data_IF_151803077941
#
_entry.id   IF_151803077941
#
_cell.length_a   1.000
_cell.length_b   1.000
_cell.length_c   1.000
_cell.angle_alpha   90.00
_cell.angle_beta   90.00
_cell.angle_gamma   90.00
#
_symmetry.space_group_name_H-M   'P 1'
#
loop_
_entity.id
_entity.type
_entity.pdbx_description
1 polymer ?
#
# COMPACT_ATOMS: atom_id res chain seq x y z
N UNK A 1 3.77 15.47 -0.80
CA UNK A 1 3.15 15.24 -2.10
C UNK A 1 2.74 13.77 -2.43
N UNK A 2 1.97 13.35 -3.13
CA UNK A 2 1.57 11.96 -3.58
C UNK A 2 2.31 11.84 -5.15
N UNK A 3 1.52 10.84 -5.69
CA UNK A 3 1.94 10.59 -7.09
C UNK A 3 1.58 11.47 -7.95
N UNK A 4 1.88 12.33 -8.97
CA UNK A 4 1.73 12.95 -10.02
C UNK A 4 0.62 12.11 -10.68
N UNK A 5 -0.96 12.25 -10.77
CA UNK A 5 -2.03 11.79 -11.79
C UNK A 5 -1.95 12.27 -13.13
N UNK A 6 -1.41 13.84 -13.31
CA UNK A 6 -1.44 14.36 -14.62
C UNK A 6 -2.97 14.67 -14.67
N UNK A 7 -3.77 14.48 -13.87
CA UNK A 7 -4.95 14.85 -13.98
C UNK A 7 -5.46 16.64 -13.09
N UNK A 8 -5.57 17.05 -14.40
CA UNK A 8 -5.84 18.72 -13.71
C UNK A 8 -7.67 19.26 -13.80
N UNK A 9 -7.54 19.66 -12.44
CA UNK A 9 -9.01 19.92 -11.79
C UNK A 9 -9.03 21.62 -11.76
N UNK A 10 -10.22 22.26 -12.58
CA UNK A 10 -10.99 23.81 -12.04
C UNK A 10 -11.60 23.32 -10.87
N UNK A 11 -11.12 24.78 -10.18
CA UNK A 11 -11.87 25.17 -8.86
C UNK A 11 -12.93 25.47 -9.28
N UNK A 12 -14.39 25.98 -8.49
CA UNK A 12 -15.44 26.91 -8.65
C UNK A 12 -14.46 28.24 -8.03
N UNK A 13 -14.06 28.34 -7.77
CA UNK A 13 -12.72 30.11 -7.77
C UNK A 13 -11.73 30.31 -8.75
N UNK A 14 -11.72 29.39 -9.80
CA UNK A 14 -11.37 29.96 -11.23
C UNK A 14 -9.84 29.04 -11.20
N UNK A 15 -9.25 28.40 -9.78
CA UNK A 15 -7.89 28.01 -9.37
C UNK A 15 -7.70 26.49 -10.41
N UNK A 16 -6.62 26.09 -11.02
CA UNK A 16 -5.99 24.75 -11.39
C UNK A 16 -5.19 23.86 -10.71
N UNK A 17 -5.78 22.85 -10.06
CA UNK A 17 -5.34 22.17 -9.06
C UNK A 17 -4.88 20.74 -9.69
N UNK A 18 -3.85 20.35 -9.33
CA UNK A 18 -3.06 19.04 -10.22
C UNK A 18 -3.83 17.71 -8.84
N UNK A 19 -4.41 16.98 -9.44
CA UNK A 19 -4.83 16.15 -8.42
C UNK A 19 -3.36 15.09 -8.22
N UNK A 20 -2.50 15.09 -6.65
CA UNK A 20 -1.91 13.78 -6.60
C UNK A 20 -2.75 12.22 -5.69
N UNK A 21 -2.02 11.34 -5.92
CA UNK A 21 -2.59 9.76 -5.38
C UNK A 21 -1.65 9.80 -4.36
N UNK A 22 -1.84 9.86 -2.80
CA UNK A 22 -1.47 9.43 -1.87
C UNK A 22 -0.31 8.18 -2.05
N UNK A 23 0.37 7.83 -1.23
CA UNK A 23 0.93 7.15 -1.34
C UNK A 23 0.91 6.09 -0.11
N UNK A 24 0.15 6.23 0.89
CA UNK A 24 0.31 6.31 2.34
C UNK A 24 -1.26 6.83 2.79
N UNK A 25 -1.27 6.95 4.49
CA UNK A 25 -2.13 7.63 4.98
C UNK A 25 -2.50 8.83 4.71
N UNK A 26 -3.83 9.36 4.79
CA UNK A 26 -4.16 11.12 4.68
C UNK A 26 -4.15 11.19 5.94
N UNK A 27 -4.64 12.43 6.09
CA UNK A 27 -4.94 13.23 7.87
C UNK A 27 -6.30 13.60 7.42
N UNK A 28 -7.16 13.72 8.08
CA UNK A 28 -8.74 13.83 8.08
C UNK A 28 -9.26 15.68 7.31
N UNK A 29 -8.16 16.09 6.96
CA UNK A 29 -8.18 17.20 5.61
C UNK A 29 -8.10 16.54 4.41
N UNK A 30 -7.39 15.59 4.35
CA UNK A 30 -6.97 15.11 2.91
C UNK A 30 -5.39 15.01 2.48
N UNK A 31 -4.87 15.25 3.26
CA UNK A 31 -3.22 15.94 3.33
C UNK A 31 -2.85 15.05 3.28
N UNK A 32 -1.80 14.16 2.44
CA UNK A 32 -0.99 12.95 2.36
C UNK A 32 0.10 12.77 3.77
N UNK A 33 0.14 12.27 5.01
CA UNK A 33 0.91 12.40 5.95
C UNK A 33 2.61 11.77 5.47
N UNK A 34 3.47 12.67 6.01
CA UNK A 34 4.86 12.14 5.44
C UNK A 34 5.19 10.87 5.55
N UNK A 35 5.53 10.37 4.84
CA UNK A 35 6.22 8.65 5.27
C UNK A 35 7.79 9.33 4.92
N UNK A 36 8.62 8.33 6.40
CA UNK A 36 9.82 8.70 6.07
C UNK A 36 10.68 7.67 5.18
N UNK A 37 11.89 8.40 4.53
CA UNK A 37 12.25 7.47 3.30
C UNK A 37 13.35 6.13 3.90
N UNK A 38 12.64 5.39 3.47
CA UNK A 38 13.35 3.69 3.95
C UNK A 38 14.51 2.80 3.04
N UNK A 39 14.85 4.06 2.14
CA UNK A 39 15.61 3.26 0.97
C UNK A 39 14.84 2.81 -0.23
N UNK A 40 13.73 2.24 -0.16
CA UNK A 40 13.14 1.69 -0.89
C UNK A 40 13.05 2.83 -2.41
N UNK A 41 12.68 2.13 -3.77
CA UNK A 41 12.27 2.70 -4.96
C UNK A 41 11.06 3.20 -4.76
N UNK A 42 10.57 4.39 -4.90
CA UNK A 42 9.41 5.34 -4.39
C UNK A 42 8.95 5.10 -6.14
N UNK A 43 7.87 4.82 -6.61
CA UNK A 43 7.08 5.18 -8.04
C UNK A 43 6.71 6.26 -8.15
N UNK A 44 7.17 7.35 -9.47
CA UNK A 44 6.65 8.05 -9.31
C UNK A 44 5.82 9.18 -10.53
N UNK A 45 4.99 7.35 -11.07
CA UNK A 45 4.27 7.39 -12.32
C UNK A 45 3.14 6.55 -12.15
N UNK A 46 2.00 6.70 -11.83
CA UNK A 46 0.82 6.08 -11.67
C UNK A 46 0.75 4.44 -12.49
N UNK A 47 1.16 4.38 -13.60
CA UNK A 47 1.63 3.40 -14.11
C UNK A 47 1.79 2.56 -13.90
N UNK A 48 3.03 2.39 -12.68
CA UNK A 48 3.32 1.90 -11.60
C UNK A 48 3.06 1.21 -10.53
N UNK A 49 1.99 1.96 -10.54
CA UNK A 49 0.53 1.61 -9.35
C UNK A 49 -0.65 0.82 -10.18
N UNK A 50 -0.84 -0.06 -11.22
CA UNK A 50 -1.96 -0.92 -11.64
C UNK A 50 -2.49 -0.09 -12.34
N UNK A 51 -2.92 1.41 -12.14
CA UNK A 51 -4.07 2.40 -12.02
C UNK A 51 -4.73 2.29 -13.28
N UNK A 52 -3.97 1.79 -14.43
CA UNK A 52 -4.19 1.25 -15.82
C UNK A 52 -4.94 0.57 -16.39
N UNK A 53 -5.74 -0.71 -15.06
CA UNK A 53 -6.08 -1.81 -15.55
C UNK A 53 -5.19 -2.67 -16.33
N UNK A 54 -5.77 -4.15 -16.43
CA UNK A 54 -5.36 -5.29 -17.11
C UNK A 54 -5.47 -5.44 -18.51
N UNK A 55 -4.85 -5.98 -19.27
CA UNK A 55 -5.52 -5.72 -20.52
C UNK A 55 -6.19 -7.46 -20.69
N UNK A 56 -7.08 -7.29 -21.71
CA UNK A 56 -8.34 -8.68 -21.60
C UNK A 56 -7.31 -9.94 -21.92
N UNK A 57 -7.64 -11.01 -21.29
CA UNK A 57 -7.31 -12.31 -21.37
C UNK A 57 -7.97 -12.75 -23.23
N UNK A 58 -6.79 -13.86 -23.27
CA UNK A 58 -7.02 -14.49 -24.67
C UNK A 58 -5.57 -14.42 -25.58
N UNK A 59 -5.74 -14.68 -26.48
CA UNK A 59 -4.61 -14.62 -28.22
C UNK A 59 -4.48 -12.86 -27.87
N UNK A 60 -3.30 -12.91 -29.16
CA UNK A 60 -3.19 -11.79 -29.22
C UNK A 60 -4.26 -11.44 -30.62
N UNK A 61 -4.89 -12.21 -31.15
CA UNK A 61 -5.98 -12.09 -31.87
C UNK A 61 -7.68 -11.76 -31.69
N UNK A 62 -7.40 -13.11 -30.48
CA UNK A 62 -8.86 -13.50 -30.30
C UNK A 62 -8.70 -13.48 -28.67
N UNK A 63 -10.19 -13.19 -28.21
CA UNK A 63 -10.56 -13.00 -26.98
C UNK A 63 -11.28 -14.37 -26.40
N UNK A 64 -11.21 -14.29 -25.24
CA UNK A 64 -11.75 -15.32 -24.52
C UNK A 64 -12.90 -14.94 -24.27
N UNK A 65 -13.78 -15.99 -24.25
CA UNK A 65 -15.24 -15.67 -22.94
C UNK A 65 -15.28 -14.83 -22.03
N UNK A 66 -16.34 -13.96 -22.39
CA UNK A 66 -16.50 -12.61 -20.77
C UNK A 66 -16.39 -13.24 -19.33
N UNK A 67 -16.56 -14.70 -19.44
CA UNK A 67 -17.19 -15.44 -17.78
C UNK A 67 -15.88 -15.77 -17.55
N UNK A 68 -14.93 -16.61 -18.58
CA UNK A 68 -13.69 -16.75 -18.12
C UNK A 68 -12.47 -15.92 -17.75
N UNK A 69 -12.37 -14.55 -18.53
CA UNK A 69 -11.82 -13.21 -18.20
C UNK A 69 -11.98 -12.78 -17.53
N UNK A 70 -13.45 -12.36 -16.76
CA UNK A 70 -13.26 -12.13 -15.45
C UNK A 70 -13.24 -12.60 -13.69
N UNK A 71 -13.61 -14.17 -14.56
CA UNK A 71 -13.20 -15.28 -13.25
C UNK A 71 -11.55 -15.38 -13.35
N UNK A 72 -10.60 -15.03 -14.10
CA UNK A 72 -9.08 -14.76 -14.28
C UNK A 72 -8.94 -13.50 -13.60
N UNK A 73 -9.61 -12.36 -14.25
CA UNK A 73 -9.41 -11.21 -13.74
C UNK A 73 -9.23 -11.22 -11.92
N UNK A 74 -10.55 -11.32 -11.25
CA UNK A 74 -10.86 -11.72 -10.18
C UNK A 74 -9.77 -12.56 -9.51
N UNK A 75 -9.11 -13.60 -10.00
CA UNK A 75 -8.46 -14.85 -8.85
C UNK A 75 -7.12 -13.79 -8.93
N UNK A 76 -6.71 -13.41 -9.87
CA UNK A 76 -5.09 -12.29 -10.29
C UNK A 76 -5.53 -11.46 -8.67
N UNK A 77 -6.39 -10.78 -9.10
CA UNK A 77 -6.52 -9.48 -8.10
C UNK A 77 -6.18 -10.12 -6.81
N UNK A 78 -7.46 -10.81 -6.27
CA UNK A 78 -6.97 -11.51 -4.94
C UNK A 78 -5.98 -12.40 -4.99
N UNK A 79 -4.59 -12.88 -5.94
CA UNK A 79 -3.90 -13.22 -5.46
C UNK A 79 -2.65 -12.85 -4.84
N UNK A 80 -2.81 -11.18 -5.92
CA UNK A 80 -2.20 -9.77 -5.58
C UNK A 80 -2.37 -9.18 -4.14
N UNK A 81 -3.23 -8.95 -3.71
CA UNK A 81 -3.81 -8.95 -2.79
C UNK A 81 -3.58 -9.68 -1.43
N UNK A 82 -3.56 -11.19 -1.32
CA UNK A 82 -2.71 -11.79 -0.46
C UNK A 82 -1.46 -11.50 -1.18
N UNK A 83 -0.46 -11.51 -1.49
CA UNK A 83 0.98 -11.29 -1.72
C UNK A 83 1.20 -10.36 -0.94
N UNK A 84 0.70 -8.89 -1.09
CA UNK A 84 0.58 -7.28 -0.34
C UNK A 84 0.40 -8.07 1.18
N UNK A 85 -0.66 -8.82 1.55
CA UNK A 85 -1.14 -8.71 2.85
C UNK A 85 -0.07 -10.19 3.65
N UNK A 86 0.57 -10.72 3.00
CA UNK A 86 1.90 -11.50 3.35
C UNK A 86 2.82 -10.65 3.47
N UNK A 87 3.40 -10.13 2.62
CA UNK A 87 4.63 -8.66 2.77
C UNK A 87 4.64 -8.14 3.85
N UNK A 88 3.40 -7.60 4.44
CA UNK A 88 2.53 -6.16 5.06
C UNK A 88 3.21 -6.92 6.56
N UNK A 89 2.13 -8.34 6.15
CA UNK A 89 2.87 -9.31 8.65
C UNK A 89 3.60 -9.38 8.64
N UNK A 90 4.58 -10.18 7.26
CA UNK A 90 6.13 -10.05 7.50
C UNK A 90 7.06 -8.66 8.05
N UNK A 91 6.65 -7.85 7.49
CA UNK A 91 7.11 -6.28 7.97
C UNK A 91 6.80 -6.06 9.43
N UNK A 92 5.77 -6.35 9.74
CA UNK A 92 5.21 -5.68 10.63
C UNK A 92 5.59 -6.92 11.98
N UNK A 93 6.25 -7.92 11.41
CA UNK A 93 6.60 -8.99 12.42
C UNK A 93 8.30 -8.57 12.33
N UNK A 94 9.02 -8.50 11.98
CA UNK A 94 10.19 -8.28 11.71
C UNK A 94 10.27 -6.68 12.67
N UNK A 95 9.88 -5.36 12.28
CA UNK A 95 9.72 -4.59 13.08
C UNK A 95 9.25 -4.26 14.39
N UNK A 96 7.82 -5.39 14.45
CA UNK A 96 7.26 -5.97 16.14
C UNK A 96 8.66 -6.51 17.45
N UNK A 97 9.68 -6.92 16.30
CA UNK A 97 10.63 -7.89 17.49
C UNK A 97 11.82 -7.09 18.29
N UNK A 98 11.30 -5.45 17.79
CA UNK A 98 12.62 -4.78 18.43
C UNK A 98 11.96 -4.36 20.37
N UNK A 99 11.30 -4.80 20.99
CA UNK A 99 10.98 -4.34 22.11
C UNK A 99 10.58 -4.93 22.71
N UNK A 100 10.98 -5.90 23.58
CA UNK A 100 11.50 -6.70 24.57
C UNK A 100 12.59 -7.62 24.71
N UNK A 101 13.31 -6.68 25.68
CA UNK A 101 13.66 -7.22 27.19
C UNK A 101 14.49 -6.43 27.64
N UNK A 102 13.95 -5.54 29.16
CA UNK A 102 15.01 -5.62 29.68
C UNK A 102 14.53 -4.62 31.53
N UNK A 103 13.58 -5.38 31.65
CA UNK A 103 12.83 -5.83 32.80
C UNK A 103 13.04 -7.48 33.40
N UNK A 104 13.70 -7.73 33.78
CA UNK A 104 14.08 -8.42 35.22
C UNK A 104 15.13 -8.37 35.98
N UNK A 105 14.99 -8.24 37.42
CA UNK A 105 16.22 -8.03 38.09
C UNK A 105 16.16 -7.69 39.81
N UNK A 106 14.51 -7.55 40.78
CA UNK A 106 14.97 -7.95 42.20
C UNK A 106 13.66 -8.49 42.49
N UNK A 107 14.39 -9.38 43.36
CA UNK A 107 13.92 -10.63 43.69
C UNK A 107 13.82 -10.18 44.98
N UNK A 108 12.76 -9.86 45.42
CA UNK A 108 12.39 -9.80 47.02
C UNK A 108 13.14 -10.94 47.70
N UNK A 109 14.12 -11.24 48.42
CA UNK A 109 14.10 -12.11 49.64
C UNK A 109 13.52 -12.03 51.10
N UNK A 110 12.76 -12.93 51.04
CA UNK A 110 12.00 -13.48 52.28
C UNK A 110 12.94 -13.71 53.08
N UNK A 111 13.34 -13.16 54.39
CA UNK A 111 14.34 -13.41 55.47
C UNK A 111 13.17 -14.07 57.01
N UNK A 112 13.98 -15.36 57.30
CA UNK A 112 13.20 -16.00 58.61
C UNK A 112 14.06 -15.66 59.68
N UNK A 113 14.08 -15.13 60.83
CA UNK A 113 14.42 -15.52 61.69
C UNK A 113 13.14 -14.96 62.96
#
# INVERSE_FOLDING_TARGET
HGIETGIIKRMPNGQYIEIHQPLGPVDDHGHPIPLEYQGATVPKKMNKLGSAGKPGSGSLVTADPVEESLALEHALHHGEHEQLTMLREYQDRAHGNGSSTSGNGSSGNGEAH
#
